data_IF_523474782140
#
_entry.id   IF_523474782140
#
_cell.length_a   1.000
_cell.length_b   1.000
_cell.length_c   1.000
_cell.angle_alpha   90.00
_cell.angle_beta   90.00
_cell.angle_gamma   90.00
#
_symmetry.space_group_name_H-M   'P 1'
#
loop_
_entity.id
_entity.type
_entity.pdbx_description
1 polymer ?
#
# COMPACT_ATOMS: atom_id res chain seq x y z
N UNK A 1 36.95 13.33 -61.46
CA UNK A 1 36.13 12.05 -61.20
C UNK A 1 36.16 11.79 -59.64
N UNK A 2 34.75 11.87 -59.34
CA UNK A 2 34.67 11.28 -57.54
C UNK A 2 35.30 10.23 -57.13
N UNK A 3 36.00 10.42 -55.65
CA UNK A 3 36.30 8.99 -54.97
C UNK A 3 35.27 9.00 -53.82
N UNK A 4 34.39 7.71 -54.12
CA UNK A 4 33.88 7.31 -53.71
C UNK A 4 33.60 7.38 -51.70
N UNK A 5 32.36 8.20 -51.15
CA UNK A 5 32.33 8.15 -49.85
C UNK A 5 31.54 6.85 -49.25
N UNK A 6 32.32 5.91 -48.45
CA UNK A 6 31.62 5.01 -48.18
C UNK A 6 31.00 5.22 -46.91
N UNK A 7 29.56 4.84 -46.90
CA UNK A 7 28.35 4.93 -45.89
C UNK A 7 28.86 4.06 -44.51
N UNK A 8 29.07 4.15 -43.99
CA UNK A 8 29.14 3.70 -42.55
C UNK A 8 28.20 3.90 -41.75
N UNK A 9 26.76 3.17 -41.81
CA UNK A 9 25.70 3.54 -40.87
C UNK A 9 26.02 2.56 -39.20
N UNK A 10 25.80 3.81 -38.69
CA UNK A 10 25.59 3.80 -37.10
C UNK A 10 24.18 2.64 -37.19
N UNK A 11 24.66 1.41 -36.13
CA UNK A 11 23.69 0.81 -35.93
C UNK A 11 23.30 0.62 -34.48
N UNK A 12 22.29 0.67 -34.39
CA UNK A 12 21.58 0.76 -33.18
C UNK A 12 21.73 0.50 -31.92
N UNK A 13 21.60 2.19 -31.60
CA UNK A 13 21.24 2.55 -30.25
C UNK A 13 20.79 1.49 -28.86
N UNK A 14 21.07 0.99 -28.10
CA UNK A 14 20.81 0.06 -27.10
C UNK A 14 19.15 1.13 -26.47
N UNK A 15 18.47 -0.09 -26.11
CA UNK A 15 17.08 0.21 -25.58
C UNK A 15 17.40 1.06 -24.06
N UNK A 16 17.38 2.20 -24.62
CA UNK A 16 17.18 3.00 -23.69
C UNK A 16 16.14 2.54 -21.99
N UNK A 17 17.25 1.86 -20.67
CA UNK A 17 16.59 1.20 -19.75
C UNK A 17 15.71 1.98 -19.15
N UNK A 18 15.44 3.60 -19.36
CA UNK A 18 14.79 4.55 -18.71
C UNK A 18 13.24 4.37 -18.97
N UNK A 19 12.60 3.31 -19.79
CA UNK A 19 11.50 2.88 -20.08
C UNK A 19 10.54 2.08 -19.29
N UNK A 20 10.99 1.39 -18.49
CA UNK A 20 10.11 0.22 -17.75
C UNK A 20 9.69 0.84 -16.34
N UNK A 21 8.87 2.51 -16.14
CA UNK A 21 8.45 2.51 -15.42
C UNK A 21 6.73 2.15 -16.07
N UNK A 22 6.62 0.51 -16.09
CA UNK A 22 5.25 0.41 -16.54
C UNK A 22 4.61 1.16 -15.87
N UNK A 23 3.23 1.50 -16.68
CA UNK A 23 2.56 2.50 -16.03
C UNK A 23 1.15 1.47 -15.07
N UNK A 24 1.25 1.18 -14.13
CA UNK A 24 0.98 0.48 -13.20
C UNK A 24 -0.79 0.80 -12.92
N UNK A 25 -1.27 1.94 -13.23
CA UNK A 25 -2.21 2.45 -13.30
C UNK A 25 -3.24 1.84 -14.24
N UNK A 26 -2.73 1.55 -15.48
CA UNK A 26 -3.44 0.98 -17.04
C UNK A 26 -4.19 -0.25 -16.62
N UNK A 27 -3.66 -1.25 -15.80
CA UNK A 27 -4.02 -2.84 -15.63
C UNK A 27 -4.43 -3.48 -14.42
N UNK A 28 -4.95 -2.16 -12.98
CA UNK A 28 -4.67 -2.81 -11.44
C UNK A 28 -6.38 -3.14 -12.01
N UNK A 29 -6.58 -4.79 -11.08
CA UNK A 29 -7.50 -5.18 -11.11
C UNK A 29 -8.77 -4.74 -10.03
N UNK A 30 -10.14 -4.45 -10.31
CA UNK A 30 -10.64 -3.89 -10.11
C UNK A 30 -11.62 -3.76 -8.16
N UNK A 31 -10.98 -4.95 -7.93
CA UNK A 31 -11.13 -5.05 -6.52
C UNK A 31 -10.19 -3.97 -5.81
N UNK A 32 -8.69 -3.70 -6.41
CA UNK A 32 -7.95 -3.00 -6.18
C UNK A 32 -8.29 -1.22 -6.38
N UNK A 33 -8.55 -1.23 -7.64
CA UNK A 33 -9.07 -0.15 -7.95
C UNK A 33 -9.72 0.57 -6.78
N UNK A 34 -10.51 -0.09 -6.62
CA UNK A 34 -12.43 0.46 -6.31
C UNK A 34 -12.00 0.08 -4.65
N UNK A 35 -10.80 -0.43 -3.81
CA UNK A 35 -10.85 -0.62 -2.89
C UNK A 35 -10.63 0.46 -2.34
N UNK A 36 -11.98 0.61 -0.82
CA UNK A 36 -12.20 2.20 -0.36
C UNK A 36 -11.16 2.80 0.49
N UNK A 37 -10.71 3.85 -0.02
CA UNK A 37 -9.64 5.20 0.88
C UNK A 37 -10.02 5.45 2.35
N UNK A 38 -11.39 5.41 2.04
CA UNK A 38 -11.79 6.81 3.64
C UNK A 38 -12.71 4.96 4.58
N UNK A 39 -12.95 5.62 5.94
CA UNK A 39 -14.35 4.90 6.33
C UNK A 39 -15.33 4.90 5.96
N UNK A 40 -15.77 5.86 5.47
CA UNK A 40 -16.98 6.17 4.67
C UNK A 40 -17.17 5.94 3.59
N UNK A 41 -16.15 5.33 3.04
CA UNK A 41 -16.59 4.59 1.55
C UNK A 41 -17.04 3.02 1.87
N UNK A 42 -17.05 2.54 2.98
CA UNK A 42 -17.35 1.20 3.05
C UNK A 42 -18.58 1.12 3.65
N UNK A 43 -19.00 0.13 2.89
CA UNK A 43 -20.62 -0.22 1.79
C UNK A 43 -20.88 -1.20 3.33
N UNK A 44 -22.18 -0.94 4.14
CA UNK A 44 -22.86 -1.70 4.81
C UNK A 44 -22.58 -2.30 6.25
N UNK A 45 -21.51 -1.20 6.58
CA UNK A 45 -21.31 -1.86 8.20
C UNK A 45 -20.82 -0.30 9.13
N UNK A 46 -22.57 0.29 9.08
CA UNK A 46 -22.77 1.68 9.43
C UNK A 46 -22.07 1.48 11.43
N UNK A 47 -22.85 0.59 11.82
CA UNK A 47 -21.96 0.60 13.75
C UNK A 47 -20.39 0.98 13.63
N UNK A 48 -19.95 -0.22 13.28
CA UNK A 48 -18.19 -0.28 12.79
C UNK A 48 -17.57 0.83 12.45
N UNK A 49 -18.23 1.62 11.40
CA UNK A 49 -17.16 2.97 10.82
C UNK A 49 -18.25 4.34 11.56
N UNK A 50 -19.22 3.79 12.43
CA UNK A 50 -19.42 4.94 13.42
C UNK A 50 -18.78 4.87 14.54
N UNK A 51 -18.05 3.25 15.41
CA UNK A 51 -17.13 3.41 16.38
C UNK A 51 -15.93 3.63 15.86
N UNK A 52 -15.48 3.51 14.89
CA UNK A 52 -14.29 4.01 13.85
C UNK A 52 -14.09 5.11 13.84
N UNK A 53 -15.21 6.33 13.32
CA UNK A 53 -14.98 7.91 13.46
C UNK A 53 -14.81 8.30 14.70
N UNK A 54 -15.70 7.68 15.73
CA UNK A 54 -15.11 8.20 17.17
C UNK A 54 -14.25 8.09 18.06
N UNK A 55 -12.91 6.85 17.68
CA UNK A 55 -11.79 6.42 17.88
C UNK A 55 -10.67 7.55 16.25
N UNK A 56 -11.24 8.12 15.48
CA UNK A 56 -10.69 9.54 14.72
C UNK A 56 -10.83 10.22 15.61
N UNK A 57 -12.06 10.90 16.16
CA UNK A 57 -11.95 11.99 16.75
C UNK A 57 -11.48 12.45 17.84
N UNK A 58 -11.44 11.53 18.60
CA UNK A 58 -10.99 11.31 20.10
C UNK A 58 -9.47 10.92 20.21
N UNK A 59 -8.89 10.84 18.68
CA UNK A 59 -7.68 11.06 18.55
C UNK A 59 -6.86 9.43 18.97
N UNK A 60 -8.18 8.54 20.19
CA UNK A 60 -7.72 7.50 20.95
C UNK A 60 -7.90 5.72 20.48
N UNK A 61 -6.72 5.48 19.72
CA UNK A 61 -7.07 4.24 18.78
C UNK A 61 -7.34 3.04 19.69
N UNK A 62 -7.52 2.11 20.80
CA UNK A 62 -7.25 0.77 21.08
C UNK A 62 -6.39 -0.65 20.30
N UNK A 63 -6.37 -1.11 20.80
CA UNK A 63 -6.23 -2.62 19.88
C UNK A 63 -7.62 -3.06 19.35
N UNK A 64 -7.44 -3.31 17.82
CA UNK A 64 -8.64 -4.15 17.71
C UNK A 64 -8.61 -5.18 16.57
N UNK A 65 -9.20 -5.65 16.76
CA UNK A 65 -9.34 -7.20 16.22
C UNK A 65 -10.56 -7.38 14.92
N UNK A 66 -10.51 -7.44 14.02
CA UNK A 66 -11.11 -7.65 12.66
C UNK A 66 -11.52 -9.03 12.41
N UNK A 67 -12.63 -9.44 12.43
CA UNK A 67 -13.44 -10.71 12.45
C UNK A 67 -14.20 -10.76 11.08
N UNK A 68 -14.64 -11.67 10.51
CA UNK A 68 -15.80 -11.94 9.77
C UNK A 68 -15.47 -12.95 8.37
N UNK A 69 -16.22 -12.88 7.71
CA UNK A 69 -16.40 -13.85 6.16
C UNK A 69 -15.44 -12.90 5.40
N UNK A 70 -14.36 -14.01 4.63
CA UNK A 70 -13.78 -13.20 3.41
C UNK A 70 -14.48 -12.28 2.38
N UNK A 71 -13.48 -11.57 1.98
CA UNK A 71 -14.33 -10.07 1.14
C UNK A 71 -15.24 -8.81 1.76
N UNK A 72 -15.32 -8.89 3.20
CA UNK A 72 -16.15 -8.09 3.80
C UNK A 72 -14.79 -6.80 4.46
N UNK A 73 -14.30 -6.50 3.51
CA UNK A 73 -13.31 -5.59 3.55
C UNK A 73 -12.93 -5.00 5.20
N UNK A 74 -12.39 -5.97 5.87
CA UNK A 74 -11.35 -6.27 7.25
C UNK A 74 -10.19 -5.26 6.91
N UNK A 75 -9.54 -5.50 6.22
CA UNK A 75 -7.92 -5.16 5.77
C UNK A 75 -8.15 -4.01 5.20
N UNK A 76 -9.61 -3.59 4.16
CA UNK A 76 -9.86 -2.30 3.69
C UNK A 76 -9.99 -1.21 4.89
N UNK A 77 -10.52 -1.63 6.00
CA UNK A 77 -11.16 -0.86 6.74
C UNK A 77 -9.94 -0.77 7.60
N UNK A 78 -8.90 -1.34 8.17
CA UNK A 78 -7.68 -1.23 8.88
C UNK A 78 -6.88 -0.35 7.87
N UNK A 79 -6.83 -0.83 6.55
CA UNK A 79 -5.90 0.69 6.31
C UNK A 79 -6.47 2.11 5.83
N UNK A 80 -7.79 1.78 6.15
CA UNK A 80 -8.47 3.31 5.48
C UNK A 80 -8.36 4.38 6.78
N UNK A 81 -8.45 3.79 8.18
CA UNK A 81 -8.43 3.92 9.20
C UNK A 81 -7.18 4.41 9.66
N UNK A 82 -5.77 3.62 8.91
CA UNK A 82 -4.77 3.75 9.55
C UNK A 82 -4.67 5.28 8.78
N UNK A 83 -4.59 5.12 6.83
CA UNK A 83 -4.54 6.57 5.93
C UNK A 83 -4.88 7.54 6.87
N UNK A 84 -6.33 7.57 7.36
CA UNK A 84 -7.41 9.03 8.13
C UNK A 84 -6.25 9.23 9.21
N UNK A 85 -6.29 8.41 9.88
CA UNK A 85 -5.38 8.98 11.32
C UNK A 85 -3.97 8.98 11.25
N UNK A 86 -3.43 8.91 10.29
CA UNK A 86 -2.19 9.57 10.38
C UNK A 86 -1.78 10.45 8.85
N UNK A 87 -2.73 10.37 7.91
CA UNK A 87 -2.96 11.66 6.81
C UNK A 87 -1.51 11.21 6.18
N UNK A 88 -0.73 12.33 5.32
CA UNK A 88 -0.26 12.40 4.84
C UNK A 88 1.49 11.03 5.55
N UNK A 89 1.30 11.33 6.60
CA UNK A 89 2.75 10.20 6.78
C UNK A 89 2.38 9.11 7.15
N UNK A 90 1.12 8.52 7.02
CA UNK A 90 0.74 6.36 7.26
C UNK A 90 1.59 5.72 7.01
N UNK A 91 2.61 5.91 5.72
CA UNK A 91 3.81 4.47 5.26
C UNK A 91 5.30 4.86 6.09
N UNK A 92 4.87 5.71 6.78
CA UNK A 92 6.34 5.69 8.00
C UNK A 92 5.56 4.91 9.04
N UNK A 93 4.37 5.80 9.60
CA UNK A 93 4.04 5.37 10.68
C UNK A 93 3.21 4.26 10.93
N UNK A 94 2.66 3.42 9.71
CA UNK A 94 2.23 2.34 9.78
C UNK A 94 2.93 1.15 9.30
N UNK A 95 3.13 -0.33 10.19
CA UNK A 95 3.51 -1.64 9.69
C UNK A 95 2.81 -2.87 9.59
N UNK A 96 2.21 -2.76 8.22
CA UNK A 96 1.58 -3.82 8.06
C UNK A 96 2.65 -5.20 7.72
N UNK A 97 1.93 -6.02 7.98
CA UNK A 97 2.82 -7.71 8.72
C UNK A 97 1.36 -8.31 8.39
N UNK A 98 1.81 -9.06 7.22
CA UNK A 98 0.78 -10.07 6.50
C UNK A 98 1.23 -11.54 6.41
N UNK A 99 0.57 -12.87 6.06
CA UNK A 99 0.69 -14.17 6.49
C UNK A 99 1.22 -14.57 5.42
N UNK A 100 1.84 -13.79 4.25
CA UNK A 100 2.61 -13.84 3.19
C UNK A 100 4.27 -13.92 3.18
N UNK A 101 4.67 -12.86 4.30
CA UNK A 101 6.09 -12.27 5.25
C UNK A 101 6.53 -13.26 5.71
N UNK A 102 7.83 -13.11 5.79
CA UNK A 102 8.39 -14.17 6.59
C UNK A 102 7.71 -14.20 8.08
N UNK A 103 6.97 -15.38 8.34
CA UNK A 103 6.00 -15.54 9.95
C UNK A 103 7.58 -16.33 10.95
N UNK A 104 8.22 -16.62 10.75
CA UNK A 104 9.04 -17.07 11.69
C UNK A 104 9.30 -16.13 13.48
N UNK A 105 9.16 -16.82 14.14
CA UNK A 105 9.05 -16.69 15.93
C UNK A 105 10.34 -15.01 15.53
N UNK A 106 11.51 -15.46 15.33
CA UNK A 106 12.30 -14.26 14.79
C UNK A 106 12.06 -12.83 14.28
N UNK A 107 11.22 -13.16 13.24
CA UNK A 107 10.61 -12.08 12.54
C UNK A 107 9.87 -11.38 13.44
N UNK A 108 8.80 -11.86 14.27
CA UNK A 108 7.90 -11.33 14.96
C UNK A 108 8.86 -10.60 16.00
N UNK A 109 9.55 -11.28 16.89
CA UNK A 109 10.25 -10.44 17.65
C UNK A 109 11.10 -9.22 17.79
N UNK A 110 11.91 -9.44 15.88
CA UNK A 110 12.62 -8.12 15.42
C UNK A 110 11.86 -7.52 14.98
N UNK A 111 11.13 -7.12 13.99
CA UNK A 111 10.66 -6.40 13.11
C UNK A 111 9.47 -5.59 14.01
N UNK A 112 8.89 -6.21 14.77
CA UNK A 112 7.54 -5.99 16.07
C UNK A 112 7.81 -5.12 16.96
N UNK A 113 9.49 -5.42 17.50
CA UNK A 113 9.72 -4.49 18.55
C UNK A 113 10.48 -3.14 18.03
N UNK A 114 11.33 -3.68 17.58
CA UNK A 114 12.36 -2.54 16.63
C UNK A 114 11.24 -1.27 16.37
N UNK A 115 10.00 -1.82 15.65
CA UNK A 115 9.16 -0.74 15.05
C UNK A 115 8.24 0.07 16.30
N UNK A 116 7.90 -0.85 17.16
CA UNK A 116 7.32 -0.33 18.77
C UNK A 116 8.01 0.90 19.10
N UNK A 117 9.73 0.27 19.19
CA UNK A 117 10.51 1.04 19.82
C UNK A 117 10.96 2.55 18.95
N UNK A 118 10.43 2.71 17.75
CA UNK A 118 10.87 3.78 16.98
C UNK A 118 9.75 4.68 16.82
N UNK A 119 8.41 4.48 17.50
CA UNK A 119 6.93 4.61 17.57
C UNK A 119 6.65 5.56 18.85
N UNK A 120 8.01 6.12 19.66
CA UNK A 120 7.70 7.00 20.95
C UNK A 120 8.33 8.38 20.52
#
# INVERSE_FOLDING_TARGET
>A
MRLGNKKAKLGDGAPDQASVVRDASKNLPWVEKYRPERIDDVAQQEEVCAALRSSLETGELPNLMFYGPPGTGKTTVALALMKQFFGKDWRSRVKELNASDDRGIGAIREKVKTFAQLAI
#
